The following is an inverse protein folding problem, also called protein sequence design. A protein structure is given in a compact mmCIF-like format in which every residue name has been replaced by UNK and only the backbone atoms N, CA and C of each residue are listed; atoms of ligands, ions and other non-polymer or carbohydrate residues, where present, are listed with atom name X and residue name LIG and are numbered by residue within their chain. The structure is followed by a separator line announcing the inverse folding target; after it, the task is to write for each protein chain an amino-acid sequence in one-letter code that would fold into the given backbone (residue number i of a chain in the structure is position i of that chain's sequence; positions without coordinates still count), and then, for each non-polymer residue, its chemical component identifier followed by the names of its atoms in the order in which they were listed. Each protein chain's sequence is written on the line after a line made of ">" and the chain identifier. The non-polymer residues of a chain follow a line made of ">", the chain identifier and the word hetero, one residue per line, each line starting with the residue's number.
data_IF_975368843255
#
_entry.id   IF_975368843255
#
_cell.length_a   1.000
_cell.length_b   1.000
_cell.length_c   1.000
_cell.angle_alpha   90.00
_cell.angle_beta   90.00
_cell.angle_gamma   90.00
#
_symmetry.space_group_name_H-M   'P 1'
#
loop_
_entity.id
_entity.type
_entity.pdbx_description
1 polymer ?
#
# COMPACT_ATOMS: atom_id res chain seq x y z
N UNK A 1 8.74 -18.07 16.87
CA UNK A 1 9.10 -17.18 15.29
C UNK A 1 9.84 -15.96 15.52
N UNK A 2 9.31 -15.09 16.81
CA UNK A 2 9.74 -13.92 17.59
C UNK A 2 11.35 -13.54 17.89
N UNK A 3 11.99 -14.81 18.50
CA UNK A 3 13.04 -14.83 18.80
C UNK A 3 14.37 -14.44 17.72
N UNK A 4 14.39 -14.90 16.97
CA UNK A 4 14.90 -14.86 15.59
C UNK A 4 14.59 -13.50 15.05
N UNK A 5 13.92 -12.99 14.63
CA UNK A 5 13.51 -11.97 14.48
C UNK A 5 13.90 -10.73 15.28
N UNK A 6 13.90 -10.63 16.43
CA UNK A 6 14.22 -9.66 17.55
C UNK A 6 15.55 -9.74 17.51
N UNK A 7 16.25 -10.68 17.38
CA UNK A 7 17.74 -11.04 17.19
C UNK A 7 18.50 -10.61 16.24
N UNK A 8 17.52 -10.69 14.95
CA UNK A 8 18.26 -10.16 13.53
C UNK A 8 18.03 -8.90 13.40
N UNK A 9 17.16 -8.34 13.50
CA UNK A 9 16.41 -7.08 12.83
C UNK A 9 16.35 -5.32 14.46
N UNK A 10 16.22 -6.08 15.26
CA UNK A 10 15.29 -5.27 16.39
C UNK A 10 17.09 -5.34 17.34
N UNK A 11 17.72 -6.21 17.65
CA UNK A 11 18.67 -6.01 18.71
C UNK A 11 19.81 -5.27 18.62
N UNK A 12 20.40 -4.64 17.36
CA UNK A 12 21.41 -3.71 17.14
C UNK A 12 20.66 -2.79 16.61
N UNK A 13 20.63 -1.19 17.18
CA UNK A 13 20.44 -0.11 16.62
C UNK A 13 20.41 0.66 14.82
N UNK A 14 21.60 -0.18 14.63
CA UNK A 14 22.19 0.43 13.11
C UNK A 14 21.32 -0.63 12.22
N UNK A 15 20.92 -1.60 12.54
CA UNK A 15 20.14 -2.54 11.70
C UNK A 15 18.68 -2.67 12.08
N UNK A 16 18.35 -1.98 13.28
CA UNK A 16 16.85 -1.60 13.81
C UNK A 16 16.63 -0.46 12.37
N UNK A 17 17.31 0.69 12.89
CA UNK A 17 16.82 1.78 11.72
C UNK A 17 16.59 1.75 10.35
N UNK A 18 18.02 0.65 9.70
CA UNK A 18 17.15 0.57 8.35
C UNK A 18 16.45 -0.85 8.34
N UNK A 19 16.07 -1.52 8.84
CA UNK A 19 14.76 -2.38 8.72
C UNK A 19 13.64 -1.76 9.09
N UNK A 20 13.34 -0.62 10.20
CA UNK A 20 12.02 0.55 10.10
C UNK A 20 12.17 1.07 8.59
N UNK A 21 13.29 1.63 8.03
CA UNK A 21 13.03 2.59 6.63
C UNK A 21 12.80 1.56 5.55
N UNK A 22 13.14 -0.01 5.87
CA UNK A 22 12.89 -0.57 4.37
C UNK A 22 11.82 -0.85 4.62
N UNK A 23 10.87 -1.46 5.68
CA UNK A 23 9.65 -1.69 5.77
C UNK A 23 8.51 -0.58 5.65
N UNK A 24 8.63 0.36 6.10
CA UNK A 24 7.89 1.99 5.74
C UNK A 24 7.84 2.04 4.36
N UNK A 25 8.78 1.43 3.84
CA UNK A 25 9.06 1.97 2.41
C UNK A 25 8.02 0.83 1.86
N UNK A 26 8.48 -0.37 1.93
CA UNK A 26 7.73 -1.01 1.48
C UNK A 26 6.41 -1.60 1.34
N UNK A 27 6.04 -1.46 3.02
CA UNK A 27 4.62 -1.24 3.42
C UNK A 27 4.00 0.44 2.35
N UNK A 28 4.12 1.28 2.82
CA UNK A 28 3.76 2.69 1.80
C UNK A 28 3.18 2.21 0.66
N UNK A 29 4.16 1.45 -0.21
CA UNK A 29 3.89 0.92 -1.84
C UNK A 29 2.60 -0.14 -1.33
N UNK A 30 2.94 -1.45 -0.82
CA UNK A 30 1.45 -2.14 -0.59
C UNK A 30 0.04 -1.73 0.06
N UNK A 31 0.79 -0.74 0.59
CA UNK A 31 -0.29 -0.35 1.40
C UNK A 31 -1.63 0.87 0.21
N UNK A 32 -0.63 1.44 -0.28
CA UNK A 32 -1.65 2.50 -1.10
C UNK A 32 -1.75 1.71 -2.28
N UNK A 33 -1.34 0.86 -3.11
CA UNK A 33 -1.74 0.25 -3.84
C UNK A 33 -3.14 -1.17 -3.30
N UNK A 34 -2.84 -1.83 -2.55
CA UNK A 34 -4.41 -2.67 -1.55
C UNK A 34 -5.26 -1.71 -1.37
N UNK A 35 -4.96 -0.55 -0.79
CA UNK A 35 -6.11 0.08 -0.38
C UNK A 35 -7.02 0.98 -1.20
N UNK A 36 -5.91 0.97 -2.29
CA UNK A 36 -6.94 2.04 -3.90
C UNK A 36 -7.25 0.36 -4.60
N UNK A 37 -6.80 -0.80 -4.67
CA UNK A 37 -7.68 -1.24 -5.23
C UNK A 37 -8.95 -1.91 -4.76
N UNK A 38 -9.03 -1.68 -3.19
CA UNK A 38 -10.24 -2.01 -2.32
C UNK A 38 -10.71 -1.51 -2.41
N UNK A 39 -10.74 0.28 -2.16
CA UNK A 39 -11.58 1.20 -2.75
C UNK A 39 -12.14 1.07 -4.02
N UNK A 40 -11.70 1.02 -4.97
CA UNK A 40 -12.36 0.58 -6.54
C UNK A 40 -13.07 -0.06 -6.30
N UNK A 41 -12.77 -1.45 -6.04
CA UNK A 41 -13.74 -2.96 -6.01
C UNK A 41 -15.18 -2.40 -5.12
N UNK A 42 -15.05 -1.72 -4.32
CA UNK A 42 -16.26 -1.53 -3.08
C UNK A 42 -16.52 -0.33 -4.18
N UNK A 43 -15.95 0.70 -5.03
CA UNK A 43 -17.24 1.75 -5.10
C UNK A 43 -17.17 1.43 -7.18
N UNK A 44 -16.92 0.42 -7.29
CA UNK A 44 -17.03 -0.47 -8.80
C UNK A 44 -18.90 0.36 -9.20
N UNK A 45 -18.69 1.17 -10.39
CA UNK A 45 -19.72 1.17 -11.25
C UNK A 45 -20.23 3.16 -10.18
N UNK A 46 -19.02 3.61 -9.78
CA UNK A 46 -19.94 4.60 -9.12
C UNK A 46 -18.70 5.71 -9.27
N UNK A 47 -17.54 5.20 -9.58
CA UNK A 47 -16.14 5.83 -9.77
C UNK A 47 -16.44 6.70 -11.14
N UNK A 48 -15.75 7.98 -10.89
CA UNK A 48 -15.34 8.35 -12.32
C UNK A 48 -15.36 7.51 -13.56
N UNK A 49 -14.05 7.23 -13.34
CA UNK A 49 -13.44 6.31 -14.71
C UNK A 49 -14.12 5.34 -14.98
N UNK A 50 -15.31 4.56 -14.01
CA UNK A 50 -16.39 3.82 -14.45
C UNK A 50 -17.21 4.48 -15.52
N UNK A 51 -17.87 5.92 -15.40
CA UNK A 51 -18.67 6.35 -15.50
C UNK A 51 -18.72 7.75 -16.43
N UNK A 52 -17.46 7.80 -16.90
CA UNK A 52 -16.91 9.04 -17.53
C UNK A 52 -17.80 8.77 -19.30
N UNK A 53 -17.36 7.31 -19.41
CA UNK A 53 -17.68 7.20 -21.30
C UNK A 53 -19.13 7.82 -21.22
N UNK A 54 -19.91 7.58 -20.67
CA UNK A 54 -21.49 8.30 -20.85
C UNK A 54 -21.71 10.29 -20.66
N UNK A 55 -20.14 10.74 -20.75
CA UNK A 55 -20.55 12.11 -20.37
C UNK A 55 -19.53 12.70 -21.04
N UNK A 56 -18.61 11.66 -21.62
CA UNK A 56 -17.59 12.86 -22.74
C UNK A 56 -17.89 12.45 -24.27
N UNK A 57 -18.44 11.47 -24.38
CA UNK A 57 -18.61 10.98 -26.02
C UNK A 57 -20.02 11.70 -26.49
N UNK A 58 -20.34 13.09 -25.58
CA UNK A 58 -21.57 13.56 -26.31
C UNK A 58 -21.41 15.06 -26.93
N UNK A 59 -20.43 15.42 -27.40
CA UNK A 59 -19.81 15.85 -28.73
C UNK A 59 -19.63 15.54 -29.69
#
# INVERSE_FOLDING_TARGET
>A
MAAPVYSTLFKRNSVFVAAIFAGAFSFSIGFDVLTSAYWDMHNRGKQWKDIRGRYIDKE
#
